data_IF_652743836614
#
_entry.id   IF_652743836614
#
_cell.length_a   1.000
_cell.length_b   1.000
_cell.length_c   1.000
_cell.angle_alpha   90.00
_cell.angle_beta   90.00
_cell.angle_gamma   90.00
#
_symmetry.space_group_name_H-M   'P 1'
#
loop_
_entity.id
_entity.type
_entity.pdbx_description
1 polymer ?
#
# COMPACT_ATOMS: atom_id res chain seq x y z
N UNK A 1 -6.08 -22.39 18.24
CA UNK A 1 -4.98 -22.42 16.99
C UNK A 1 -4.78 -20.63 16.61
N UNK A 2 -3.30 -20.46 16.33
CA UNK A 2 -3.22 -19.50 15.75
C UNK A 2 -2.96 -19.06 14.34
N UNK A 3 -4.59 -18.40 13.34
CA UNK A 3 -4.85 -18.52 12.37
C UNK A 3 -3.58 -18.60 11.34
N UNK A 4 -2.18 -18.06 11.79
CA UNK A 4 -1.57 -17.93 10.68
C UNK A 4 -0.76 -19.52 10.86
N UNK A 5 -1.06 -20.27 11.35
CA UNK A 5 -1.16 -21.65 11.43
C UNK A 5 -1.62 -22.37 10.30
N UNK A 6 -2.43 -22.00 10.30
CA UNK A 6 -3.87 -22.98 8.93
C UNK A 6 -2.90 -22.78 7.66
N UNK A 7 -2.46 -23.29 7.21
CA UNK A 7 -2.58 -23.12 5.19
C UNK A 7 -3.16 -22.75 4.29
N UNK A 8 -3.85 -22.36 4.99
CA UNK A 8 -4.86 -21.47 3.66
C UNK A 8 -4.42 -20.17 3.82
N UNK A 9 -3.51 -19.88 5.03
CA UNK A 9 -3.14 -18.48 5.09
C UNK A 9 -1.89 -17.98 4.98
N UNK A 10 -0.78 -19.55 4.47
CA UNK A 10 0.84 -19.11 4.42
C UNK A 10 0.66 -17.86 3.17
N UNK A 11 -0.18 -17.79 2.23
CA UNK A 11 0.16 -16.70 1.48
C UNK A 11 0.29 -15.24 2.02
N UNK A 12 -0.01 -15.11 3.32
CA UNK A 12 0.22 -13.89 4.23
C UNK A 12 0.98 -13.44 4.80
N UNK A 13 2.05 -14.49 4.93
CA UNK A 13 3.08 -14.96 6.02
C UNK A 13 4.72 -15.29 5.11
N UNK A 14 4.55 -15.75 3.67
CA UNK A 14 5.34 -16.02 2.95
C UNK A 14 5.78 -14.62 2.52
N UNK A 15 7.24 -14.88 2.14
CA UNK A 15 8.04 -13.63 1.82
C UNK A 15 7.67 -13.97 0.01
N UNK A 16 7.61 -12.71 -0.85
CA UNK A 16 7.07 -12.27 -1.66
C UNK A 16 8.53 -12.66 -2.82
N UNK A 17 8.57 -13.20 -3.77
CA UNK A 17 9.09 -13.71 -4.97
C UNK A 17 10.15 -12.22 -5.21
N UNK A 18 11.50 -12.33 -5.26
CA UNK A 18 12.16 -10.42 -5.27
C UNK A 18 11.24 -9.65 -6.48
N UNK A 19 11.17 -10.39 -7.29
CA UNK A 19 10.89 -10.10 -8.81
C UNK A 19 9.56 -9.46 -8.60
N UNK A 20 8.75 -9.35 -7.94
CA UNK A 20 7.53 -9.20 -7.09
C UNK A 20 7.67 -7.79 -6.70
N UNK A 21 8.46 -8.08 -5.52
CA UNK A 21 8.88 -6.65 -4.76
C UNK A 21 9.66 -5.40 -5.57
N UNK A 22 10.49 -5.94 -6.72
CA UNK A 22 11.04 -5.22 -7.04
C UNK A 22 9.90 -4.12 -8.16
N UNK A 23 8.91 -4.53 -8.89
CA UNK A 23 8.28 -4.23 -9.72
C UNK A 23 6.51 -3.43 -8.91
N UNK A 24 6.69 -3.81 -7.84
CA UNK A 24 5.87 -3.25 -6.47
C UNK A 24 6.56 -1.70 -6.19
N UNK A 25 8.07 -1.88 -6.19
CA UNK A 25 8.55 -0.55 -5.75
C UNK A 25 8.43 0.51 -7.22
N UNK A 26 8.96 -0.09 -8.44
CA UNK A 26 8.76 0.72 -9.24
C UNK A 26 7.36 1.15 -9.56
N UNK A 27 6.28 0.82 -9.40
CA UNK A 27 4.93 0.82 -9.90
C UNK A 27 4.29 2.28 -8.76
N UNK A 28 5.31 1.85 -7.13
CA UNK A 28 4.75 2.76 -6.13
C UNK A 28 5.16 4.46 -6.61
N UNK A 29 6.30 4.54 -7.20
CA UNK A 29 7.27 5.35 -7.64
C UNK A 29 6.29 6.44 -8.57
N UNK A 30 6.15 5.64 -9.66
CA UNK A 30 5.06 5.77 -11.03
C UNK A 30 4.05 6.38 -10.60
N UNK A 31 3.04 5.81 -9.80
CA UNK A 31 1.95 6.11 -9.30
C UNK A 31 2.30 7.60 -8.48
N UNK A 32 3.43 7.53 -7.26
CA UNK A 32 3.52 8.44 -6.83
C UNK A 32 4.10 10.02 -8.11
N UNK A 33 4.88 9.62 -8.74
CA UNK A 33 4.92 10.97 -9.81
C UNK A 33 3.93 11.44 -10.51
N UNK A 34 3.06 10.00 -10.98
CA UNK A 34 1.37 10.42 -11.51
C UNK A 34 0.65 11.64 -11.09
N UNK A 35 0.65 11.32 -9.50
CA UNK A 35 0.02 12.18 -8.66
C UNK A 35 1.07 13.41 -8.04
N UNK A 36 1.99 13.53 -8.21
CA UNK A 36 2.34 14.91 -8.13
C UNK A 36 2.30 15.75 -9.77
N UNK A 37 2.33 15.15 -10.82
CA UNK A 37 2.70 16.47 -11.86
C UNK A 37 0.83 16.16 -12.63
N UNK A 38 0.71 14.74 -12.35
CA UNK A 38 -0.81 14.88 -13.83
C UNK A 38 -2.25 14.95 -13.15
N UNK A 39 -1.78 14.29 -12.10
CA UNK A 39 -3.52 14.44 -11.21
C UNK A 39 -3.14 14.51 -9.41
N UNK A 40 -2.43 16.31 -9.45
CA UNK A 40 -2.16 16.50 -8.23
C UNK A 40 -2.74 15.62 -7.10
N UNK A 41 -2.64 15.10 -6.15
CA UNK A 41 -3.83 14.63 -4.79
C UNK A 41 -3.20 15.45 -3.38
N UNK A 42 -4.15 16.17 -2.87
CA UNK A 42 -4.38 16.85 -1.62
C UNK A 42 -4.80 15.77 -0.41
N UNK A 43 -3.62 15.79 0.34
CA UNK A 43 -3.58 14.94 1.45
C UNK A 43 -4.02 15.96 2.53
N UNK A 44 -5.17 15.77 3.26
CA UNK A 44 -5.59 16.93 4.88
C UNK A 44 -5.39 15.46 5.61
N UNK A 45 -5.33 16.22 7.03
CA UNK A 45 -4.76 15.57 8.26
C UNK A 45 -3.48 14.45 8.61
N UNK A 46 -2.57 14.58 7.63
CA UNK A 46 -1.35 13.93 7.25
C UNK A 46 -1.05 13.63 8.54
N UNK A 47 -0.77 14.55 9.95
CA UNK A 47 -0.46 14.50 11.18
C UNK A 47 -1.23 13.44 11.73
N UNK A 48 -2.17 12.73 11.71
CA UNK A 48 -3.19 11.76 12.03
C UNK A 48 -2.52 10.26 11.56
N UNK A 49 -1.28 10.43 11.11
CA UNK A 49 -1.01 8.97 10.00
C UNK A 49 -0.28 7.96 11.30
N UNK A 50 -0.66 7.07 11.40
CA UNK A 50 -0.15 5.94 12.26
C UNK A 50 1.66 5.85 12.06
N UNK A 51 2.48 5.73 13.21
CA UNK A 51 4.20 5.74 12.96
C UNK A 51 4.37 4.39 12.96
N UNK A 52 3.35 3.75 13.67
CA UNK A 52 3.07 2.40 13.77
C UNK A 52 2.44 1.37 12.48
N UNK A 53 2.72 -0.07 12.52
CA UNK A 53 1.89 -0.59 11.39
C UNK A 53 -0.24 -0.51 12.27
N UNK A 54 -0.58 -0.45 11.11
CA UNK A 54 -1.88 -0.06 11.49
C UNK A 54 -2.75 -0.64 10.18
N UNK A 55 -4.28 -1.28 10.48
CA UNK A 55 -5.12 -1.13 9.41
C UNK A 55 -5.85 0.31 8.70
N UNK A 56 -5.55 0.17 7.30
CA UNK A 56 -5.81 1.64 6.97
C UNK A 56 -7.60 1.08 6.44
N UNK A 57 -8.58 1.80 6.75
CA UNK A 57 -10.27 1.79 6.24
C UNK A 57 -10.70 3.21 5.38
N UNK A 58 -11.00 2.41 4.01
CA UNK A 58 -11.51 3.47 3.11
C UNK A 58 -12.84 3.14 2.56
N UNK A 59 -13.52 3.81 2.00
CA UNK A 59 -14.27 3.74 1.12
C UNK A 59 -13.61 2.99 -0.31
N UNK A 60 -14.56 2.00 -1.47
CA UNK A 60 -13.86 1.38 -2.07
C UNK A 60 -14.72 2.04 -3.51
N UNK A 61 -13.73 2.81 -4.24
CA UNK A 61 -14.56 3.53 -5.70
C UNK A 61 -13.40 3.38 -7.33
N UNK A 62 -12.18 2.89 -7.01
CA UNK A 62 -11.36 2.34 -8.17
C UNK A 62 -10.29 1.11 -7.81
N UNK A 63 -9.44 0.87 -8.23
CA UNK A 63 -8.47 0.29 -8.60
C UNK A 63 -7.29 1.11 -8.12
N UNK A 64 -7.37 2.51 -8.52
CA UNK A 64 -6.17 3.47 -7.84
C UNK A 64 -6.40 4.13 -6.14
N UNK A 65 -7.14 3.37 -5.78
CA UNK A 65 -7.50 3.32 -4.13
C UNK A 65 -6.38 3.49 -3.47
N UNK A 66 -5.78 1.75 -3.75
CA UNK A 66 -4.49 1.51 -2.99
C UNK A 66 -3.46 1.96 -3.41
N UNK A 67 -3.38 2.53 -4.71
CA UNK A 67 -2.23 3.89 -5.08
C UNK A 67 -2.33 4.73 -4.03
N UNK A 68 -3.19 5.20 -3.93
CA UNK A 68 -3.89 6.47 -3.02
C UNK A 68 -3.70 6.49 -1.68
N UNK A 69 -3.85 5.81 -1.25
CA UNK A 69 -3.85 5.15 0.20
C UNK A 69 -2.27 5.03 0.60
N UNK A 70 -1.25 3.99 -0.91
CA UNK A 70 0.22 3.99 -0.30
C UNK A 70 0.96 5.45 -0.45
N UNK A 71 0.51 6.32 -1.34
CA UNK A 71 1.03 7.58 -1.53
C UNK A 71 0.81 8.68 -0.27
N UNK A 72 -0.53 8.49 -0.11
CA UNK A 72 -1.04 9.01 1.53
C UNK A 72 -0.07 8.69 2.89
N UNK A 73 0.02 7.65 2.66
CA UNK A 73 0.60 6.79 4.36
C UNK A 73 2.28 6.94 3.55
N UNK A 74 2.76 6.95 2.79
CA UNK A 74 4.27 7.55 2.50
C UNK A 74 5.25 5.91 2.51
N UNK A 75 4.00 5.21 1.93
CA UNK A 75 4.34 2.99 2.27
C UNK A 75 4.31 2.73 1.21
N UNK A 76 5.30 1.72 0.56
CA UNK A 76 4.88 0.90 -0.58
C UNK A 76 4.24 0.33 -0.89
N UNK A 77 4.12 -0.89 -1.50
CA UNK A 77 3.19 -1.92 -1.49
C UNK A 77 4.22 -3.42 -1.38
N UNK A 78 5.07 -3.33 -0.77
CA UNK A 78 5.85 -4.11 -0.17
C UNK A 78 6.16 -3.94 1.58
#
# INVERSE_FOLDING_TARGET
MSVLKDPKYFYLVNKQPLFFQFWKKIFYYYCRFIFLWYTPVKIRGKKNLPIKSAIFCSNHNSHMDVALISAAAGKSFN
#
